data_IF_100633171760
#
_entry.id   IF_100633171760
#
_cell.length_a   1.000
_cell.length_b   1.000
_cell.length_c   1.000
_cell.angle_alpha   90.00
_cell.angle_beta   90.00
_cell.angle_gamma   90.00
#
_symmetry.space_group_name_H-M   'P 1'
#
loop_
_entity.id
_entity.type
_entity.pdbx_description
1 polymer ?
#
# COMPACT_ATOMS: atom_id res chain seq x y z
N UNK A 1 30.11 0.42 -23.51
CA UNK A 1 29.62 -0.79 -23.34
C UNK A 1 29.90 -0.91 -21.70
N UNK A 2 28.68 -1.22 -21.12
CA UNK A 2 27.56 -2.17 -21.72
C UNK A 2 26.00 -1.42 -21.68
N UNK A 3 25.17 -1.76 -22.05
CA UNK A 3 23.90 -1.32 -21.99
C UNK A 3 23.23 -2.74 -20.39
N UNK A 4 22.62 -2.34 -19.82
CA UNK A 4 21.65 -2.78 -19.02
C UNK A 4 20.10 -2.02 -19.29
N UNK A 5 19.37 -2.59 -20.05
CA UNK A 5 17.94 -2.61 -20.12
C UNK A 5 17.09 -3.41 -19.08
N UNK A 6 17.25 -2.91 -17.80
CA UNK A 6 15.93 -3.64 -16.71
C UNK A 6 14.95 -2.72 -16.38
N UNK A 7 14.44 -2.60 -17.09
CA UNK A 7 12.81 -2.62 -16.84
C UNK A 7 12.16 -3.60 -16.05
N UNK A 8 11.98 -3.04 -14.60
CA UNK A 8 11.51 -3.58 -13.44
C UNK A 8 9.85 -3.82 -14.17
N UNK A 9 9.20 -4.89 -14.58
CA UNK A 9 7.97 -4.72 -15.07
C UNK A 9 7.23 -4.73 -13.78
N UNK A 10 5.94 -3.74 -13.30
CA UNK A 10 4.93 -3.56 -12.37
C UNK A 10 4.07 -4.74 -12.11
N UNK A 11 4.08 -5.60 -13.50
CA UNK A 11 3.30 -7.05 -13.26
C UNK A 11 3.78 -7.94 -12.08
N UNK A 12 4.94 -8.31 -12.01
CA UNK A 12 5.70 -9.41 -11.46
C UNK A 12 5.47 -8.99 -9.85
N UNK A 13 5.49 -7.73 -9.79
CA UNK A 13 5.07 -7.30 -8.30
C UNK A 13 3.94 -7.43 -7.44
N UNK A 14 3.03 -8.17 -8.17
CA UNK A 14 1.79 -7.81 -8.05
C UNK A 14 0.92 -9.41 -8.09
N UNK A 15 1.62 -10.14 -9.00
CA UNK A 15 0.93 -11.52 -8.78
C UNK A 15 1.62 -12.12 -7.51
N UNK A 16 2.38 -11.85 -6.92
CA UNK A 16 2.96 -12.81 -5.68
C UNK A 16 2.30 -12.52 -4.46
N UNK A 17 1.67 -11.44 -4.45
CA UNK A 17 0.89 -10.90 -2.98
C UNK A 17 -0.41 -11.41 -2.61
N UNK A 18 -1.07 -12.07 -3.38
CA UNK A 18 -2.56 -12.45 -3.52
C UNK A 18 -2.95 -13.80 -2.97
N UNK A 19 -2.24 -14.99 -2.85
CA UNK A 19 -2.60 -15.83 -2.17
C UNK A 19 -2.45 -15.99 -0.52
N UNK A 20 -4.07 -15.79 -0.28
CA UNK A 20 -4.66 -16.60 1.06
C UNK A 20 -3.89 -16.00 2.53
N UNK A 21 -5.11 -14.80 2.78
CA UNK A 21 -4.79 -14.65 3.96
C UNK A 21 -5.89 -15.54 5.34
N UNK A 22 -5.33 -16.24 5.63
CA UNK A 22 -5.41 -17.04 6.94
C UNK A 22 -5.29 -16.35 7.98
N UNK A 23 -5.66 -15.16 8.31
CA UNK A 23 -5.45 -14.56 9.76
C UNK A 23 -5.74 -14.80 10.89
N UNK A 24 -4.79 -16.29 11.30
CA UNK A 24 -4.67 -16.42 12.76
C UNK A 24 -3.74 -16.04 13.30
N UNK A 25 -3.77 -15.02 13.65
CA UNK A 25 -2.46 -14.42 14.08
C UNK A 25 -2.10 -14.28 15.93
N UNK A 26 -1.36 -15.58 15.82
CA UNK A 26 -0.75 -15.98 17.47
C UNK A 26 0.00 -14.42 17.85
N UNK A 27 -0.44 -13.43 18.52
CA UNK A 27 0.35 -12.68 19.24
C UNK A 27 1.44 -13.20 20.05
N UNK A 28 2.80 -12.97 19.67
CA UNK A 28 3.90 -13.40 20.19
C UNK A 28 3.97 -12.79 21.96
N UNK A 29 3.44 -11.52 21.47
CA UNK A 29 4.06 -10.70 22.60
C UNK A 29 2.68 -9.50 23.55
N UNK A 30 2.27 -9.24 24.77
CA UNK A 30 1.85 -8.56 25.11
C UNK A 30 1.78 -7.23 24.80
N UNK A 31 3.18 -6.31 23.88
CA UNK A 31 3.21 -5.10 24.44
C UNK A 31 3.91 -4.81 22.77
N UNK A 32 3.07 -3.59 22.05
CA UNK A 32 3.78 -3.42 20.44
C UNK A 32 5.03 -3.43 20.71
N UNK A 33 6.18 -4.03 19.88
CA UNK A 33 7.28 -3.41 19.85
C UNK A 33 7.92 -2.04 19.18
N UNK A 34 7.14 -1.12 18.88
CA UNK A 34 7.84 0.54 18.53
C UNK A 34 7.13 1.13 19.76
N UNK A 35 5.73 1.47 19.87
CA UNK A 35 5.22 2.49 21.42
C UNK A 35 5.59 1.81 22.46
N UNK A 36 5.52 0.66 23.11
CA UNK A 36 5.67 -0.56 24.29
C UNK A 36 4.67 -0.48 25.00
N UNK A 37 3.40 -0.05 24.31
CA UNK A 37 2.60 0.33 25.72
C UNK A 37 1.17 -0.67 25.02
N UNK A 38 0.93 -0.26 23.70
CA UNK A 38 -0.51 -1.06 23.27
C UNK A 38 -0.21 -1.90 22.53
N UNK A 39 -1.42 -3.15 23.14
CA UNK A 39 -1.63 -4.31 22.65
C UNK A 39 -1.74 -4.74 21.27
N UNK A 40 -0.43 -5.42 20.77
CA UNK A 40 -0.45 -5.31 19.07
C UNK A 40 -1.92 -6.28 18.84
N UNK A 41 -1.71 -6.27 17.63
CA UNK A 41 -2.87 -6.82 16.86
C UNK A 41 -2.49 -7.64 15.67
N UNK A 42 -0.98 -7.34 15.34
CA UNK A 42 -0.63 -8.54 14.20
C UNK A 42 0.81 -8.68 14.49
N UNK A 43 1.66 -9.66 13.99
CA UNK A 43 2.78 -10.68 13.67
C UNK A 43 3.64 -10.20 12.44
N UNK A 44 4.16 -9.76 11.81
CA UNK A 44 5.14 -9.74 10.95
C UNK A 44 6.54 -10.45 10.70
N UNK A 45 6.69 -11.12 9.59
CA UNK A 45 7.64 -11.75 9.99
C UNK A 45 7.73 -13.04 11.29
N UNK A 46 6.85 -13.37 12.03
CA UNK A 46 6.85 -13.89 13.10
C UNK A 46 7.77 -13.74 14.16
N UNK A 47 7.86 -12.37 14.26
CA UNK A 47 8.86 -11.62 15.37
C UNK A 47 8.29 -10.20 15.45
N UNK A 48 8.24 -9.60 14.68
CA UNK A 48 7.98 -8.24 15.05
C UNK A 48 6.00 -7.49 15.11
N UNK A 49 5.86 -7.60 16.14
CA UNK A 49 4.54 -7.48 16.94
C UNK A 49 3.91 -5.89 16.55
N UNK A 50 2.95 -5.68 16.28
CA UNK A 50 2.62 -3.90 16.40
C UNK A 50 1.03 -3.79 16.71
N UNK A 51 0.76 -2.90 17.22
CA UNK A 51 -0.37 -1.97 17.28
C UNK A 51 -0.92 -1.75 16.10
N UNK A 52 -1.74 -1.42 16.14
CA UNK A 52 -2.49 -0.98 15.05
C UNK A 52 -2.10 0.46 14.23
N UNK A 53 -1.29 1.47 14.83
CA UNK A 53 -1.20 2.87 14.99
C UNK A 53 0.33 2.99 14.55
N UNK A 54 1.22 1.94 15.38
CA UNK A 54 2.37 2.21 14.88
C UNK A 54 2.47 1.06 13.74
N UNK A 55 1.75 -0.15 13.30
CA UNK A 55 1.89 -0.32 12.09
C UNK A 55 1.61 0.36 10.79
N UNK A 56 -0.02 1.27 10.78
CA UNK A 56 -0.43 1.99 9.78
C UNK A 56 1.05 3.15 9.68
N UNK A 57 1.37 3.51 10.60
CA UNK A 57 2.46 4.31 10.66
C UNK A 57 3.98 4.14 10.06
N UNK A 58 4.45 2.94 9.97
CA UNK A 58 5.82 2.30 9.47
C UNK A 58 4.66 2.36 8.35
N UNK A 59 3.80 1.38 7.64
CA UNK A 59 3.62 0.98 6.29
C UNK A 59 3.89 2.30 5.73
N UNK A 60 2.58 3.47 6.33
CA UNK A 60 2.58 4.41 5.48
C UNK A 60 4.62 5.14 5.35
N UNK A 61 5.17 4.97 6.10
CA UNK A 61 7.07 5.54 6.14
C UNK A 61 7.27 4.89 4.64
N UNK A 62 7.37 3.85 4.64
CA UNK A 62 7.99 3.07 3.83
C UNK A 62 7.27 2.96 2.40
N UNK A 63 6.03 3.28 2.48
CA UNK A 63 5.37 3.83 1.23
C UNK A 63 6.10 5.16 0.52
N UNK A 64 5.74 6.13 1.55
CA UNK A 64 6.62 7.11 1.29
C UNK A 64 8.15 6.92 0.53
N UNK A 65 8.61 6.32 1.31
CA UNK A 65 9.99 6.00 1.21
C UNK A 65 10.37 5.55 -0.14
N UNK A 66 9.34 4.89 -0.69
CA UNK A 66 9.49 3.79 -1.96
C UNK A 66 9.02 5.03 -3.11
N UNK A 67 8.01 5.85 -3.14
CA UNK A 67 7.67 7.08 -3.98
C UNK A 67 9.21 7.98 -3.94
N UNK A 68 9.71 8.54 -3.28
CA UNK A 68 10.86 9.01 -3.14
C UNK A 68 12.21 8.32 -3.43
N UNK A 69 12.59 6.63 -3.17
CA UNK A 69 13.32 6.30 -3.49
C UNK A 69 13.58 6.35 -5.36
N UNK A 70 12.39 5.92 -5.95
CA UNK A 70 11.89 5.46 -7.40
C UNK A 70 12.18 6.78 -8.29
N UNK A 71 11.82 7.94 -7.29
CA UNK A 71 10.91 9.17 -8.11
C UNK A 71 9.87 9.16 -8.72
N UNK A 72 9.29 8.24 -8.68
CA UNK A 72 7.88 7.61 -9.43
C UNK A 72 7.42 8.48 -9.77
N UNK A 73 7.27 9.15 -8.93
CA UNK A 73 5.95 10.77 -8.89
C UNK A 73 6.73 12.33 -8.38
N UNK A 74 7.20 13.13 -9.04
CA UNK A 74 7.47 14.16 -8.97
C UNK A 74 6.20 15.77 -8.57
N UNK A 75 6.66 16.18 -8.33
CA UNK A 75 5.46 17.36 -7.86
C UNK A 75 5.38 18.25 -9.38
N UNK A 76 3.60 18.24 -9.02
CA UNK A 76 2.53 18.61 -10.00
C UNK A 76 2.59 17.31 -10.92
N UNK A 77 2.66 16.78 -10.58
CA UNK A 77 2.27 15.03 -11.95
C UNK A 77 1.41 15.07 -11.93
N UNK A 78 0.44 14.68 -12.94
CA UNK A 78 -0.99 14.12 -13.23
C UNK A 78 -0.86 12.44 -13.02
N UNK A 79 -1.08 12.13 -11.91
CA UNK A 79 -1.33 10.41 -11.79
C UNK A 79 -2.56 9.68 -11.86
N UNK A 80 -2.37 9.57 -12.78
CA UNK A 80 -3.31 8.49 -13.34
C UNK A 80 -3.60 7.05 -11.99
N UNK A 81 -4.46 6.64 -11.24
CA UNK A 81 -4.45 5.23 -10.28
C UNK A 81 -5.85 4.30 -10.97
N UNK A 82 -5.16 3.25 -11.71
CA UNK A 82 -6.42 2.00 -11.90
C UNK A 82 -6.41 1.76 -10.29
N UNK A 83 -8.33 1.15 -9.76
CA UNK A 83 -8.61 0.69 -8.90
C UNK A 83 -9.51 -0.44 -9.65
N UNK A 84 -9.28 -1.49 -9.44
CA UNK A 84 -9.71 -2.62 -9.70
C UNK A 84 -10.83 -3.31 -8.79
N UNK A 85 -11.16 -2.47 -7.66
CA UNK A 85 -11.63 -3.00 -6.45
C UNK A 85 -10.58 -4.03 -5.56
N UNK A 86 -10.83 -4.67 -4.68
CA UNK A 86 -10.01 -5.17 -3.91
C UNK A 86 -9.04 -4.93 -2.73
N UNK A 87 -8.29 -5.62 -1.99
CA UNK A 87 -7.35 -4.93 -0.84
C UNK A 87 -6.18 -4.09 -1.12
N UNK A 88 -5.70 -4.29 -2.24
CA UNK A 88 -4.23 -4.45 -2.63
C UNK A 88 -4.52 -2.55 -3.09
N UNK A 89 -5.39 -2.35 -4.29
CA UNK A 89 -5.91 -1.17 -4.39
C UNK A 89 -6.54 -0.07 -4.00
N UNK A 90 -7.69 -0.95 -2.89
CA UNK A 90 -7.64 -0.43 -1.84
C UNK A 90 -7.00 0.54 -0.41
N UNK A 91 -5.98 -0.57 -0.32
CA UNK A 91 -4.81 0.04 0.93
C UNK A 91 -3.76 0.99 -0.33
N UNK A 92 -3.70 0.70 -1.25
CA UNK A 92 -2.97 2.06 -2.01
C UNK A 92 -3.57 3.12 -2.28
N UNK A 93 -4.98 2.98 -2.64
CA UNK A 93 -5.91 4.71 -2.51
C UNK A 93 -5.55 5.13 -1.49
N UNK A 94 -5.78 4.09 0.08
CA UNK A 94 -5.85 5.20 1.28
C UNK A 94 -4.69 5.11 1.61
N UNK A 95 -2.92 5.18 1.00
CA UNK A 95 -1.97 5.67 1.47
C UNK A 95 -1.66 6.72 0.66
N UNK A 96 -2.43 6.79 -0.50
CA UNK A 96 -2.02 7.74 -1.13
C UNK A 96 -2.85 9.50 -0.94
N UNK A 97 -4.03 9.17 -0.47
CA UNK A 97 -4.78 9.80 0.31
C UNK A 97 -4.28 10.73 1.36
N UNK A 98 -3.85 9.35 2.60
CA UNK A 98 -3.25 10.07 3.34
C UNK A 98 -1.72 10.71 3.39
N UNK A 99 -1.07 10.43 2.29
CA UNK A 99 -0.10 10.67 1.97
C UNK A 99 0.02 12.31 1.51
N UNK A 100 -1.17 12.91 0.96
CA UNK A 100 -1.87 13.59 -0.04
C UNK A 100 -2.62 14.95 1.06
N UNK A 101 -3.02 14.27 2.36
CA UNK A 101 -3.80 15.37 3.19
C UNK A 101 -2.84 15.39 4.41
N UNK A 102 -1.67 14.93 4.48
CA UNK A 102 -0.83 15.74 5.43
C UNK A 102 -0.03 17.09 5.47
N UNK A 103 -0.40 17.76 6.56
CA UNK A 103 -0.04 18.84 7.28
C UNK A 103 1.46 18.85 7.33
N UNK A 104 2.59 18.31 6.21
CA UNK A 104 4.29 18.52 6.75
C UNK A 104 4.51 19.02 5.53
N UNK A 105 6.15 19.09 5.34
CA UNK A 105 6.72 19.97 4.49
C UNK A 105 6.74 18.71 3.32
N UNK A 106 7.26 17.58 4.23
CA UNK A 106 6.79 15.75 3.21
C UNK A 106 5.52 15.46 2.57
N UNK A 107 4.95 16.33 2.79
CA UNK A 107 2.99 16.36 1.78
C UNK A 107 3.99 15.97 0.29
N UNK A 108 2.93 14.79 -0.19
CA UNK A 108 2.99 14.39 -1.96
C UNK A 108 2.36 15.68 -2.55
N UNK A 109 2.74 16.60 -3.23
CA UNK A 109 1.92 17.38 -4.44
C UNK A 109 1.94 17.36 -5.74
N UNK A 110 1.47 15.85 -5.95
CA UNK A 110 0.96 15.13 -7.42
C UNK A 110 -0.77 15.37 -7.22
N UNK A 111 -1.14 15.61 -8.31
CA UNK A 111 -2.67 15.28 -8.65
C UNK A 111 -2.93 13.77 -9.17
N UNK A 112 -3.42 13.61 -7.98
CA UNK A 112 -4.23 11.74 -8.55
C UNK A 112 -5.40 12.27 -8.94
N UNK A 113 -5.69 11.44 -10.30
CA UNK A 113 -7.10 10.89 -10.74
C UNK A 113 -7.34 9.52 -10.72
N UNK A 114 -8.27 8.65 -9.65
CA UNK A 114 -8.71 7.88 -9.54
C UNK A 114 -9.73 7.07 -11.00
N UNK A 115 -9.45 6.06 -11.61
CA UNK A 115 -10.26 5.25 -12.41
C UNK A 115 -10.99 4.03 -12.03
N UNK A 116 -12.02 3.59 -12.03
CA UNK A 116 -12.60 2.30 -12.10
C UNK A 116 -13.36 1.96 -13.26
N UNK A 117 -12.42 1.03 -13.75
CA UNK A 117 -13.20 0.60 -14.37
C UNK A 117 -14.57 -1.01 -14.13
N UNK A 118 -15.94 -0.89 -14.70
CA UNK A 118 -16.67 -1.59 -14.26
C UNK A 118 -17.31 -2.41 -15.30
N UNK A 119 -16.95 -3.70 -15.56
CA UNK A 119 -17.32 -4.48 -16.20
C UNK A 119 -19.43 -4.32 -16.30
N UNK A 120 -19.52 -4.47 -17.39
CA UNK A 120 -21.35 -4.37 -17.47
C UNK A 120 -21.64 -5.67 -18.08
N UNK A 121 -20.63 -6.67 -18.74
CA UNK A 121 -20.65 -7.70 -19.10
C UNK A 121 -21.63 -8.93 -18.11
N UNK A 122 -21.70 -8.79 -16.76
CA UNK A 122 -21.91 -9.58 -15.86
C UNK A 122 -23.56 -9.37 -15.47
N UNK A 123 -24.03 -8.38 -16.01
CA UNK A 123 -25.99 -8.26 -15.82
C UNK A 123 -26.37 -8.85 -16.24
N UNK A 124 -25.97 -10.08 -17.32
CA UNK A 124 -27.00 -10.78 -18.18
C UNK A 124 -27.60 -11.92 -17.55
N UNK A 125 -26.88 -12.56 -15.94
CA UNK A 125 -27.34 -13.82 -15.38
C UNK A 125 -28.25 -13.61 -14.24
N UNK A 126 -29.56 -12.47 -14.06
CA UNK A 126 -30.33 -12.19 -13.15
C UNK A 126 -32.01 -11.89 -13.59
N UNK A 127 -31.63 -12.51 -14.71
CA UNK A 127 -33.06 -12.89 -15.32
C UNK A 127 -33.29 -14.29 -15.18
#
# INVERSE_FOLDING_TARGET
>A
MCSNNGGVDIEDIISNSVHSLKLKSQVLSDKCNKCKEEKPCLTLRNKDVYCKSCFMSTTLHKFKALLGKYRLIRDNDKVLIYYKGGHATTALLKFMRTCLDLDTPKKLRFQPLSLFIRDQNSLSKLS
#
